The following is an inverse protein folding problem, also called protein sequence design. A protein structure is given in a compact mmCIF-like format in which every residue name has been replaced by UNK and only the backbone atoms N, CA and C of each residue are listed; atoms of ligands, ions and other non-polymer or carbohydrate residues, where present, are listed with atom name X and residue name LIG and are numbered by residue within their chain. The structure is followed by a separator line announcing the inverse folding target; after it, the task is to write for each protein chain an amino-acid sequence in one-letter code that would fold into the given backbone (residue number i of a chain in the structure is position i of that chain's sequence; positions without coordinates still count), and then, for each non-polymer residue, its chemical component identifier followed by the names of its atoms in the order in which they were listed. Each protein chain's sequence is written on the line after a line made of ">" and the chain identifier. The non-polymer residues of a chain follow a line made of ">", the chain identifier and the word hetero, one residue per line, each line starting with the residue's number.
data_IF_925655575493
#
_entry.id   IF_925655575493
#
_cell.length_a   1.000
_cell.length_b   1.000
_cell.length_c   1.000
_cell.angle_alpha   90.00
_cell.angle_beta   90.00
_cell.angle_gamma   90.00
#
_symmetry.space_group_name_H-M   'P 1'
#
loop_
_entity.id
_entity.type
_entity.pdbx_description
1 polymer ?
#
# COMPACT_ATOMS: atom_id res chain seq x y z
N UNK A 1 59.10 -34.02 -38.02
CA UNK A 1 59.13 -32.99 -36.99
C UNK A 1 58.95 -31.80 -36.92
N UNK A 2 59.48 -31.25 -38.22
CA UNK A 2 59.41 -29.83 -38.98
C UNK A 2 57.66 -30.01 -39.08
N UNK A 3 57.26 -30.75 -40.15
CA UNK A 3 55.60 -30.31 -39.96
C UNK A 3 54.85 -29.85 -39.18
N UNK A 4 55.00 -30.73 -37.60
CA UNK A 4 54.21 -31.08 -36.55
C UNK A 4 54.53 -29.43 -36.14
N UNK A 5 55.49 -28.82 -36.09
CA UNK A 5 55.57 -27.81 -35.73
C UNK A 5 54.96 -26.66 -36.59
N UNK A 6 54.73 -27.02 -37.98
CA UNK A 6 54.36 -25.98 -38.90
C UNK A 6 52.70 -25.49 -39.06
N UNK A 7 52.11 -26.92 -38.38
CA UNK A 7 50.90 -27.33 -38.22
C UNK A 7 50.59 -26.62 -37.17
N UNK A 8 51.30 -26.66 -35.91
CA UNK A 8 50.45 -26.30 -34.87
C UNK A 8 50.85 -24.62 -34.94
N UNK A 9 52.11 -23.66 -35.91
CA UNK A 9 51.82 -22.41 -36.10
C UNK A 9 50.76 -21.74 -36.74
N UNK A 10 50.27 -23.02 -37.93
CA UNK A 10 49.37 -22.50 -38.68
C UNK A 10 47.58 -22.55 -37.67
N UNK A 11 47.33 -23.33 -36.93
CA UNK A 11 46.56 -23.41 -35.83
C UNK A 11 46.38 -22.16 -34.46
N UNK A 12 47.57 -22.06 -34.10
CA UNK A 12 47.69 -20.73 -33.66
C UNK A 12 47.45 -19.52 -34.44
N UNK A 13 47.40 -19.42 -35.33
CA UNK A 13 47.97 -18.36 -35.75
C UNK A 13 46.42 -17.97 -37.07
N UNK A 14 45.56 -18.82 -37.41
CA UNK A 14 44.09 -18.96 -37.19
C UNK A 14 43.26 -18.58 -36.21
N UNK A 15 43.71 -19.73 -34.85
CA UNK A 15 43.15 -19.13 -33.88
C UNK A 15 43.38 -17.75 -33.20
N UNK A 16 44.26 -16.57 -33.45
CA UNK A 16 44.50 -15.69 -33.46
C UNK A 16 43.97 -14.81 -34.45
N UNK A 17 43.55 -14.93 -35.32
CA UNK A 17 42.84 -14.54 -36.58
C UNK A 17 41.36 -14.21 -36.59
N UNK A 18 41.24 -16.12 -35.92
CA UNK A 18 39.59 -15.66 -35.68
C UNK A 18 39.38 -15.29 -33.89
N UNK A 19 39.83 -15.10 -33.11
CA UNK A 19 40.12 -14.05 -32.29
C UNK A 19 39.94 -12.18 -32.48
N UNK A 20 40.88 -12.36 -33.60
CA UNK A 20 40.45 -10.71 -33.91
C UNK A 20 39.66 -10.22 -34.40
N UNK A 21 38.97 -11.39 -35.08
CA UNK A 21 37.26 -10.91 -36.08
C UNK A 21 36.43 -11.72 -35.32
N UNK A 22 36.27 -12.18 -33.74
CA UNK A 22 35.30 -12.07 -33.07
C UNK A 22 35.34 -10.79 -32.70
N UNK A 23 36.29 -10.39 -31.84
CA UNK A 23 37.10 -8.75 -30.94
C UNK A 23 36.67 -7.64 -31.86
N UNK A 24 36.79 -7.79 -33.33
CA UNK A 24 36.18 -6.92 -34.33
C UNK A 24 34.43 -6.57 -34.76
N UNK A 25 33.94 -7.92 -34.57
CA UNK A 25 32.57 -7.73 -33.98
C UNK A 25 32.32 -7.37 -32.70
N UNK A 26 32.57 -7.62 -31.65
CA UNK A 26 33.17 -6.94 -30.37
C UNK A 26 32.80 -5.21 -30.43
N UNK A 27 32.37 -4.72 -31.40
CA UNK A 27 32.19 -3.14 -31.51
C UNK A 27 31.42 -3.25 -30.25
N UNK A 28 31.24 -2.82 -29.34
CA UNK A 28 30.34 -2.40 -28.36
C UNK A 28 29.56 -1.30 -29.08
N UNK A 29 28.11 -1.11 -29.28
CA UNK A 29 27.47 -0.32 -29.35
C UNK A 29 27.67 1.21 -29.18
N UNK A 30 28.41 2.07 -29.57
CA UNK A 30 28.80 3.36 -28.61
C UNK A 30 27.61 3.95 -28.10
N UNK A 31 27.73 3.58 -27.03
CA UNK A 31 27.17 4.28 -25.48
C UNK A 31 26.70 5.48 -26.09
N UNK A 32 25.30 5.57 -26.33
CA UNK A 32 24.76 6.81 -25.90
C UNK A 32 25.11 7.81 -24.79
N UNK A 33 25.76 8.91 -24.94
CA UNK A 33 25.94 10.01 -24.17
C UNK A 33 24.64 10.30 -23.98
N UNK A 34 23.89 9.49 -23.00
CA UNK A 34 22.82 10.11 -22.00
C UNK A 34 23.33 9.85 -20.65
N UNK A 35 23.36 10.41 -20.06
CA UNK A 35 23.01 10.68 -18.52
C UNK A 35 22.30 9.73 -17.78
N UNK A 36 22.25 8.44 -17.81
CA UNK A 36 21.37 7.43 -17.42
C UNK A 36 21.46 7.03 -16.17
N UNK A 37 21.52 8.40 -15.45
CA UNK A 37 21.89 8.05 -14.03
C UNK A 37 20.39 6.94 -13.99
N UNK A 38 20.67 5.40 -13.28
CA UNK A 38 20.09 4.65 -12.20
C UNK A 38 19.63 5.26 -11.49
N UNK A 39 18.12 5.78 -11.73
CA UNK A 39 17.44 6.29 -11.02
C UNK A 39 17.15 5.16 -10.20
N UNK A 40 17.33 4.81 -9.58
CA UNK A 40 16.91 3.74 -8.06
C UNK A 40 15.67 4.33 -7.79
N UNK A 41 14.47 3.46 -8.11
CA UNK A 41 13.41 3.75 -6.99
C UNK A 41 13.52 3.72 -5.84
N UNK A 42 13.37 5.11 -4.99
CA UNK A 42 13.82 5.66 -3.64
C UNK A 42 12.78 4.93 -2.97
N UNK A 43 12.42 4.38 -1.63
CA UNK A 43 11.77 3.77 -1.14
C UNK A 43 10.57 4.68 -0.40
N UNK A 44 11.16 6.22 -0.38
CA UNK A 44 10.49 7.32 -0.49
C UNK A 44 9.18 7.43 -0.99
N UNK A 45 9.54 6.73 -2.52
CA UNK A 45 8.36 6.75 -3.48
C UNK A 45 7.46 5.85 -3.40
N UNK A 46 7.63 4.99 -2.48
CA UNK A 46 6.55 4.04 -1.91
C UNK A 46 5.90 4.48 -0.89
N UNK A 47 6.77 4.85 0.36
CA UNK A 47 6.61 5.39 1.71
C UNK A 47 6.86 4.37 2.59
N UNK A 48 6.77 3.80 3.69
CA UNK A 48 7.09 3.40 4.93
C UNK A 48 6.29 2.83 5.51
N UNK A 49 6.51 1.49 6.11
CA UNK A 49 5.73 0.54 6.77
C UNK A 49 5.67 0.57 8.15
N UNK A 50 5.47 0.90 8.97
CA UNK A 50 5.23 0.89 10.80
C UNK A 50 4.44 0.60 11.59
N UNK A 51 4.02 -0.91 11.39
CA UNK A 51 3.07 -0.86 12.34
C UNK A 51 2.86 -0.46 13.97
N UNK A 52 3.82 0.38 14.25
CA UNK A 52 4.00 0.83 15.83
C UNK A 52 3.99 1.78 15.27
N UNK A 53 3.98 2.63 14.52
CA UNK A 53 3.74 4.45 14.53
C UNK A 53 2.42 4.43 15.29
N UNK A 54 2.45 5.87 15.76
CA UNK A 54 1.08 6.23 15.87
C UNK A 54 0.23 6.38 14.73
N UNK A 55 -0.83 6.25 15.10
CA UNK A 55 -1.96 6.18 13.66
C UNK A 55 -3.42 6.85 14.56
N UNK A 56 -3.99 7.74 13.85
CA UNK A 56 -5.53 8.57 14.46
C UNK A 56 -6.09 7.78 13.76
N UNK A 57 -6.10 6.28 12.82
CA UNK A 57 -7.42 5.83 12.79
C UNK A 57 -7.34 5.40 11.37
N UNK A 58 -6.59 6.40 10.25
CA UNK A 58 -6.55 6.44 8.97
C UNK A 58 -5.61 5.41 8.12
N UNK A 59 -4.77 4.91 9.19
CA UNK A 59 -3.86 3.84 8.64
C UNK A 59 -2.57 4.25 7.96
N UNK A 60 -2.76 5.52 8.04
CA UNK A 60 -1.53 6.38 7.25
C UNK A 60 -1.09 7.63 8.58
N UNK A 61 0.31 7.61 9.34
CA UNK A 61 1.00 8.70 9.65
C UNK A 61 1.73 9.46 9.03
N UNK A 62 1.88 11.06 9.08
CA UNK A 62 3.14 11.26 8.47
C UNK A 62 3.74 12.25 9.04
N UNK A 63 5.30 11.96 8.89
CA UNK A 63 6.26 12.24 9.83
C UNK A 63 7.08 13.23 9.12
N UNK A 64 7.43 14.49 9.06
CA UNK A 64 8.29 15.42 8.46
C UNK A 64 8.25 15.18 6.95
N UNK A 65 7.05 14.96 6.16
CA UNK A 65 7.15 14.60 4.51
C UNK A 65 7.33 13.52 4.07
N UNK A 66 7.87 12.67 5.49
CA UNK A 66 7.42 10.84 4.89
C UNK A 66 6.51 10.14 5.30
N UNK A 67 5.48 9.81 4.35
CA UNK A 67 4.59 9.04 4.29
C UNK A 67 4.71 7.64 4.91
N UNK A 68 4.35 7.20 6.18
CA UNK A 68 4.23 6.09 6.99
C UNK A 68 3.02 5.52 7.05
N UNK A 69 2.73 4.19 6.52
CA UNK A 69 1.46 3.22 6.85
C UNK A 69 1.86 2.65 7.97
N UNK A 70 1.29 2.64 8.67
CA UNK A 70 0.18 1.32 10.19
C UNK A 70 -1.02 0.58 9.96
N UNK A 71 -1.41 0.59 8.59
CA UNK A 71 -2.38 -0.58 7.93
C UNK A 71 -1.35 -1.01 7.00
N UNK A 72 -1.31 -2.73 7.17
CA UNK A 72 -0.88 -3.46 6.38
C UNK A 72 -1.77 -3.50 4.85
N UNK A 73 -2.65 -3.37 5.28
CA UNK A 73 -3.92 -3.50 3.86
C UNK A 73 -3.49 -2.39 3.01
N UNK A 74 -3.63 -1.12 3.62
CA UNK A 74 -3.00 -0.25 2.66
C UNK A 74 -1.70 0.04 2.20
N UNK A 75 -0.35 -0.24 3.06
CA UNK A 75 0.51 -0.74 2.18
C UNK A 75 0.58 -1.53 1.31
N UNK A 76 -0.15 -2.73 1.51
CA UNK A 76 0.20 -3.60 0.62
C UNK A 76 -0.78 -3.14 -0.74
N UNK A 77 -1.58 -2.55 -0.62
CA UNK A 77 -2.46 -2.58 -1.78
C UNK A 77 -1.68 -0.95 -2.80
N UNK A 78 -0.79 -0.36 -1.82
CA UNK A 78 -0.25 0.92 -2.16
C UNK A 78 1.71 0.02 -3.50
N UNK A 79 1.78 -1.10 -3.15
CA UNK A 79 2.60 -1.74 -3.53
C UNK A 79 2.80 -2.21 -4.02
N UNK A 80 1.00 -3.38 -4.53
CA UNK A 80 0.32 -4.06 -5.84
C UNK A 80 0.78 -2.45 -6.78
N UNK A 81 -0.13 -1.19 -6.48
CA UNK A 81 -0.03 -0.23 -7.76
C UNK A 81 1.32 -0.13 -7.78
N UNK A 82 2.63 0.76 -7.24
CA UNK A 82 3.39 0.70 -7.50
C UNK A 82 4.36 -0.26 -8.09
N UNK A 83 3.82 -1.85 -8.39
CA UNK A 83 4.21 -2.66 -8.66
C UNK A 83 3.80 -2.52 -10.16
N UNK A 84 2.13 -1.89 -10.54
CA UNK A 84 1.81 -2.05 -11.72
C UNK A 84 1.65 -1.00 -12.57
N UNK A 85 2.59 0.41 -11.95
CA UNK A 85 3.75 1.26 -12.75
C UNK A 85 4.71 0.85 -13.30
N UNK A 86 5.92 0.95 -11.89
CA UNK A 86 7.15 0.72 -12.18
C UNK A 86 7.76 -0.34 -12.83
N UNK A 87 6.76 -1.40 -12.63
CA UNK A 87 7.29 -2.87 -12.64
C UNK A 87 8.14 -3.48 -10.88
N UNK A 88 7.15 -5.16 -11.81
CA UNK A 88 7.18 -5.78 -10.12
C UNK A 88 8.61 -5.86 -9.79
N UNK A 89 9.92 -6.01 -10.94
CA UNK A 89 11.56 -6.45 -11.01
C UNK A 89 11.96 -4.78 -9.86
N UNK A 90 11.57 -3.88 -10.20
CA UNK A 90 11.98 -2.69 -9.40
C UNK A 90 11.52 -2.71 -8.17
N UNK A 91 10.17 -2.76 -7.70
CA UNK A 91 9.75 -2.70 -6.45
C UNK A 91 10.13 -3.95 -5.70
N UNK A 92 10.94 -5.15 -6.01
CA UNK A 92 11.38 -6.29 -5.46
C UNK A 92 12.63 -5.97 -4.50
N UNK A 93 13.46 -4.88 -5.51
CA UNK A 93 14.77 -4.64 -4.58
C UNK A 93 14.75 -3.38 -3.91
N UNK A 94 13.43 -3.29 -3.30
CA UNK A 94 12.85 -1.67 -2.28
C UNK A 94 12.16 -2.41 -1.34
N UNK A 95 11.43 -3.01 -1.45
CA UNK A 95 10.12 -3.49 -0.55
C UNK A 95 10.47 -3.50 1.02
N UNK A 96 11.89 -4.15 0.74
CA UNK A 96 12.31 -4.44 2.25
C UNK A 96 12.96 -3.26 3.62
N UNK A 97 13.51 -2.59 2.11
CA UNK A 97 13.74 -1.34 2.54
C UNK A 97 12.44 -0.10 2.97
N UNK A 98 11.32 -0.68 2.90
CA UNK A 98 10.34 0.12 3.38
C UNK A 98 9.95 -0.09 4.31
N UNK A 99 10.25 -1.38 5.19
CA UNK A 99 9.78 -1.99 6.73
C UNK A 99 10.62 -0.97 7.45
N UNK A 100 10.08 -0.53 8.75
CA UNK A 100 10.53 0.27 9.45
C UNK A 100 9.73 -0.55 10.90
N UNK A 101 10.74 -0.21 12.19
CA UNK A 101 9.81 -0.99 13.71
C UNK A 101 9.74 -2.23 13.73
N UNK A 102 8.82 -2.81 14.09
CA UNK A 102 8.00 -4.52 14.53
C UNK A 102 8.42 -5.41 12.55
N UNK A 103 7.81 -4.84 12.02
CA UNK A 103 7.88 -4.81 10.15
C UNK A 103 9.44 -5.06 9.75
N UNK A 104 10.49 -4.44 10.39
CA UNK A 104 12.06 -4.35 9.82
C UNK A 104 12.54 -5.47 10.97
N UNK A 105 12.35 -5.64 11.93
CA UNK A 105 12.58 -6.20 13.01
C UNK A 105 12.09 -7.76 12.72
N UNK A 106 10.33 -8.30 12.14
CA UNK A 106 10.07 -9.48 11.43
C UNK A 106 11.16 -10.02 10.40
N UNK A 107 11.44 -9.40 9.46
CA UNK A 107 12.14 -9.19 8.60
C UNK A 107 13.56 -9.66 8.52
N UNK A 108 14.09 -9.05 9.44
CA UNK A 108 15.53 -9.34 9.76
C UNK A 108 15.98 -10.09 10.80
N UNK A 109 15.44 -10.59 11.12
CA UNK A 109 14.95 -11.68 12.79
C UNK A 109 14.17 -12.62 13.29
N UNK A 110 12.89 -12.41 12.76
CA UNK A 110 12.15 -13.49 12.68
C UNK A 110 12.04 -14.19 11.43
N UNK A 111 12.20 -13.59 10.53
CA UNK A 111 12.47 -14.90 9.15
C UNK A 111 13.39 -15.30 9.25
N UNK A 112 13.46 -16.74 8.32
CA UNK A 112 14.84 -17.24 8.38
C UNK A 112 15.45 -16.69 6.56
N UNK A 113 16.78 -17.19 6.48
CA UNK A 113 17.68 -16.80 5.64
C UNK A 113 16.72 -17.38 4.26
N UNK A 114 16.41 -18.52 4.64
CA UNK A 114 15.81 -19.18 3.23
C UNK A 114 14.40 -18.54 2.77
N UNK A 115 13.27 -18.22 3.81
CA UNK A 115 12.53 -17.35 3.53
C UNK A 115 12.57 -16.19 3.37
N UNK A 116 13.48 -15.56 3.62
CA UNK A 116 13.51 -13.85 3.11
C UNK A 116 14.69 -14.49 1.26
N UNK A 117 15.28 -15.34 1.22
CA UNK A 117 15.49 -15.01 0.13
C UNK A 117 14.41 -15.98 -0.92
N UNK A 118 13.58 -16.41 -0.78
CA UNK A 118 12.33 -16.64 -1.17
C UNK A 118 11.44 -15.95 -1.29
N UNK A 119 10.94 -14.50 -0.14
CA UNK A 119 10.85 -13.15 -0.38
C UNK A 119 11.23 -12.26 -1.49
N UNK A 120 12.44 -12.57 -1.51
CA UNK A 120 13.41 -11.30 -2.25
C UNK A 120 13.25 -11.98 -3.96
N UNK A 121 12.94 -13.17 -4.06
CA UNK A 121 12.95 -13.71 -5.57
C UNK A 121 11.07 -13.82 -5.86
N UNK A 122 10.41 -13.37 -4.65
CA UNK A 122 8.84 -14.24 -4.82
C UNK A 122 8.30 -12.81 -5.77
N UNK A 123 6.74 -12.87 -6.03
CA UNK A 123 6.40 -12.24 -6.77
C UNK A 123 5.83 -10.71 -5.48
N UNK A 124 5.69 -9.82 -5.72
CA UNK A 124 4.96 -8.69 -4.62
C UNK A 124 3.52 -9.18 -4.54
N UNK A 125 2.81 -10.10 -4.99
CA UNK A 125 1.44 -10.47 -4.75
C UNK A 125 2.12 -11.94 -3.01
N UNK A 126 2.85 -12.39 -3.49
CA UNK A 126 2.72 -13.15 -2.16
C UNK A 126 3.93 -12.56 -0.78
N UNK A 127 4.60 -11.78 -1.62
CA UNK A 127 5.39 -10.14 -0.42
C UNK A 127 4.06 -10.07 0.12
N UNK A 128 2.84 -9.23 -0.57
CA UNK A 128 2.06 -8.78 0.18
C UNK A 128 1.29 -9.91 0.66
N UNK A 129 0.62 -10.59 0.20
CA UNK A 129 0.42 -11.93 0.65
C UNK A 129 0.38 -12.17 2.27
N UNK A 130 2.02 -12.65 2.50
CA UNK A 130 2.88 -12.78 3.84
C UNK A 130 2.84 -11.52 4.54
N UNK A 131 2.83 -10.03 4.30
CA UNK A 131 2.83 -9.15 5.09
C UNK A 131 1.52 -8.92 5.44
N UNK A 132 0.85 -9.02 5.04
CA UNK A 132 -1.07 -9.46 5.46
C UNK A 132 -1.07 -10.69 6.37
N UNK A 133 -0.65 -11.65 6.33
CA UNK A 133 -0.82 -12.53 6.92
C UNK A 133 0.09 -12.70 8.46
N UNK A 134 0.94 -11.79 8.47
CA UNK A 134 2.04 -11.74 9.79
C UNK A 134 1.69 -10.11 10.26
N UNK A 135 0.87 -9.29 9.85
CA UNK A 135 0.37 -8.06 10.50
C UNK A 135 -0.89 -7.61 10.50
N UNK A 136 -2.08 -8.34 10.01
CA UNK A 136 -3.18 -8.16 9.92
C UNK A 136 -3.44 -7.93 11.41
N UNK A 137 -4.47 -6.79 11.86
CA UNK A 137 -4.85 -6.88 13.52
C UNK A 137 -5.97 -8.06 14.07
N UNK A 138 -5.49 -8.72 15.00
CA UNK A 138 -6.09 -9.44 15.66
C UNK A 138 -7.68 -9.26 15.59
N UNK A 139 -8.38 -10.62 15.10
CA UNK A 139 -9.42 -10.73 15.20
C UNK A 139 -10.53 -10.25 16.10
N UNK A 140 -9.97 -10.97 17.13
CA UNK A 140 -10.51 -10.75 18.35
C UNK A 140 -10.60 -9.12 18.33
N UNK A 141 -9.61 -8.25 18.64
CA UNK A 141 -9.59 -7.23 18.84
C UNK A 141 -10.49 -5.93 17.83
N UNK A 142 -10.19 -6.69 16.70
CA UNK A 142 -10.63 -5.92 15.19
C UNK A 142 -12.76 -5.83 15.75
N UNK A 143 -12.33 -7.60 15.97
CA UNK A 143 -14.30 -7.21 15.94
C UNK A 143 -14.86 -6.88 17.55
N UNK A 144 -14.04 -6.47 18.77
CA UNK A 144 -14.45 -6.16 19.61
C UNK A 144 -14.63 -4.04 19.20
N UNK A 145 -13.76 -3.80 18.89
CA UNK A 145 -13.49 -2.79 18.20
C UNK A 145 -14.75 -2.02 17.32
N UNK A 146 -15.05 -2.91 16.15
CA UNK A 146 -16.08 -2.94 15.19
C UNK A 146 -17.73 -2.91 15.65
N UNK A 147 -17.74 -3.85 16.87
CA UNK A 147 -19.13 -4.41 17.55
C UNK A 147 -19.38 -2.24 18.08
N UNK A 148 -18.67 -1.61 18.73
CA UNK A 148 -18.08 -0.85 20.02
C UNK A 148 -18.44 0.40 19.32
N UNK A 149 -18.37 0.49 17.32
CA UNK A 149 -18.02 1.36 17.06
C UNK A 149 -19.38 1.98 16.48
N UNK A 150 -19.59 3.77 16.74
CA UNK A 150 -21.01 4.33 16.57
C UNK A 150 -20.38 5.89 16.55
N UNK A 151 -21.21 6.47 15.59
CA UNK A 151 -21.20 7.70 15.13
C UNK A 151 -22.24 8.56 15.70
N UNK A 152 -22.68 9.30 16.54
CA UNK A 152 -23.46 9.88 17.20
C UNK A 152 -23.62 11.47 16.24
N UNK A 153 -25.05 11.83 17.09
CA UNK A 153 -24.76 13.34 16.17
C UNK A 153 -24.46 14.21 17.06
N UNK A 154 -23.84 13.79 18.41
CA UNK A 154 -22.63 14.40 19.16
C UNK A 154 -21.55 14.91 19.06
N UNK A 155 -21.17 13.10 18.01
CA UNK A 155 -19.70 13.02 17.21
C UNK A 155 -19.40 14.14 16.49
N UNK A 156 -20.80 14.47 15.52
CA UNK A 156 -20.73 15.22 14.49
C UNK A 156 -20.74 17.15 14.71
N UNK A 157 -21.11 17.35 16.36
CA UNK A 157 -21.31 18.24 17.12
C UNK A 157 -20.03 18.86 17.46
N UNK A 158 -19.01 17.63 17.57
CA UNK A 158 -17.56 18.13 18.17
C UNK A 158 -16.81 18.26 16.86
N UNK A 159 -17.41 18.00 15.64
CA UNK A 159 -16.90 18.18 14.34
C UNK A 159 -15.56 16.99 14.04
N UNK A 160 -16.10 15.94 14.44
CA UNK A 160 -15.26 14.67 14.31
C UNK A 160 -15.79 14.38 12.95
N UNK A 161 -14.58 13.71 11.97
CA UNK A 161 -14.75 13.85 10.41
C UNK A 161 -15.67 12.43 10.16
N UNK A 162 -16.75 12.29 9.53
CA UNK A 162 -17.87 11.16 9.51
C UNK A 162 -16.90 10.46 8.24
N UNK A 163 -15.65 11.13 7.49
CA UNK A 163 -14.94 10.16 6.33
C UNK A 163 -13.89 9.43 7.48
N UNK A 164 -13.52 9.65 8.31
CA UNK A 164 -12.42 9.42 9.17
C UNK A 164 -12.85 7.99 10.55
N UNK A 165 -14.09 8.51 10.74
CA UNK A 165 -14.74 7.22 11.17
C UNK A 165 -15.59 6.06 10.02
N UNK A 166 -15.35 6.18 8.96
CA UNK A 166 -16.15 5.17 8.07
C UNK A 166 -14.80 4.83 7.46
N UNK A 167 -13.56 5.26 7.34
CA UNK A 167 -12.26 4.15 7.39
C UNK A 167 -12.05 3.55 8.13
N UNK A 168 -12.52 3.84 9.51
CA UNK A 168 -11.73 3.62 10.85
C UNK A 168 -12.98 2.13 10.22
N UNK A 169 -13.96 2.05 10.71
CA UNK A 169 -15.15 1.00 10.40
C UNK A 169 -14.36 -0.05 9.68
N UNK A 170 -14.51 0.21 8.32
CA UNK A 170 -13.99 -0.46 7.12
C UNK A 170 -12.60 -1.37 7.65
N UNK A 171 -11.82 -0.40 7.96
CA UNK A 171 -10.75 -0.98 8.14
C UNK A 171 -10.88 -2.30 9.11
N UNK A 172 -11.52 -2.11 10.62
CA UNK A 172 -11.26 -3.53 11.47
C UNK A 172 -12.52 -4.11 11.10
N UNK A 173 -13.31 -4.00 9.75
CA UNK A 173 -14.29 -4.84 9.73
C UNK A 173 -13.86 -5.92 8.30
N UNK A 174 -12.34 -5.58 7.60
CA UNK A 174 -11.37 -5.91 6.74
C UNK A 174 -10.22 -7.30 7.69
N UNK A 175 -10.38 -6.35 8.42
CA UNK A 175 -9.04 -7.07 9.61
C UNK A 175 -10.53 -8.74 10.27
N UNK A 176 -11.56 -8.59 10.10
CA UNK A 176 -12.40 -9.40 10.74
C UNK A 176 -12.62 -10.42 9.28
N UNK A 177 -11.87 -10.12 8.09
CA UNK A 177 -12.44 -10.60 6.90
C UNK A 177 -13.56 -10.48 6.50
N UNK A 178 -14.13 -9.34 6.84
CA UNK A 178 -15.24 -9.18 5.58
C UNK A 178 -15.31 -8.98 4.42
N UNK A 179 -16.24 -9.25 3.59
CA UNK A 179 -16.49 -8.62 2.04
C UNK A 179 -16.05 -7.29 2.02
N UNK A 180 -15.92 -6.62 0.78
CA UNK A 180 -16.49 -5.05 0.69
C UNK A 180 -17.60 -4.70 1.11
N UNK A 181 -18.37 -5.82 0.48
CA UNK A 181 -20.01 -5.03 1.05
C UNK A 181 -20.56 -4.81 2.63
N UNK A 182 -20.16 -6.36 2.87
CA UNK A 182 -19.82 -6.31 4.50
C UNK A 182 -19.63 -5.33 5.41
N UNK A 183 -18.03 -4.84 4.72
CA UNK A 183 -17.68 -3.45 4.98
C UNK A 183 -18.81 -2.27 5.44
N UNK A 184 -19.48 -2.10 3.93
CA UNK A 184 -20.11 -1.12 3.69
C UNK A 184 -21.66 -1.11 4.75
N UNK A 185 -22.16 -2.18 5.07
CA UNK A 185 -23.08 -2.47 5.58
C UNK A 185 -22.75 -2.24 7.00
N UNK A 186 -21.57 -2.60 7.69
CA UNK A 186 -21.38 -2.05 8.77
C UNK A 186 -20.44 -0.76 9.14
N UNK A 187 -20.20 0.29 8.01
CA UNK A 187 -20.10 0.91 8.40
C UNK A 187 -21.23 2.08 8.16
N UNK A 188 -22.17 1.86 7.80
CA UNK A 188 -23.75 2.26 7.61
C UNK A 188 -24.57 2.00 8.52
N UNK A 189 -24.26 0.66 9.45
CA UNK A 189 -25.27 0.83 10.56
C UNK A 189 -24.30 0.93 11.69
N UNK A 190 -22.93 1.36 11.74
CA UNK A 190 -22.75 1.88 12.96
C UNK A 190 -23.05 3.54 12.85
N UNK A 191 -23.81 4.15 11.80
CA UNK A 191 -24.31 5.80 12.02
C UNK A 191 -25.36 5.40 12.99
N UNK A 192 -25.94 6.58 13.35
CA UNK A 192 -27.00 7.03 14.62
C UNK A 192 -28.31 6.90 13.75
N UNK A 193 -29.54 6.43 14.03
CA UNK A 193 -30.65 5.94 13.08
C UNK A 193 -31.13 7.89 12.73
N UNK A 194 -30.82 8.60 13.43
CA UNK A 194 -31.35 10.34 13.13
C UNK A 194 -29.86 10.98 12.03
N UNK A 195 -28.89 10.15 12.08
CA UNK A 195 -28.05 10.70 10.97
C UNK A 195 -28.18 9.84 9.65
N UNK A 196 -28.13 8.57 9.94
CA UNK A 196 -29.20 7.51 8.84
C UNK A 196 -30.38 8.25 7.85
N UNK A 197 -31.41 9.06 8.63
CA UNK A 197 -32.27 9.79 7.93
C UNK A 197 -31.74 11.10 7.29
N UNK A 198 -31.04 11.61 8.13
CA UNK A 198 -30.56 12.85 7.55
C UNK A 198 -29.83 12.78 6.36
N UNK A 199 -29.06 11.79 6.25
CA UNK A 199 -28.06 11.65 5.60
C UNK A 199 -28.60 11.34 4.40
N UNK A 200 -30.05 10.51 4.34
CA UNK A 200 -30.61 10.53 3.19
C UNK A 200 -30.35 9.17 2.09
N UNK A 201 -29.72 8.44 2.84
CA UNK A 201 -28.68 7.40 2.02
C UNK A 201 -29.47 5.62 1.97
N UNK A 202 -29.98 5.59 0.69
CA UNK A 202 -29.99 4.14 0.98
C UNK A 202 -28.85 2.90 1.20
N UNK A 203 -29.45 2.10 2.41
CA UNK A 203 -28.59 0.65 2.70
C UNK A 203 -27.81 0.63 2.01
N UNK A 204 -26.19 0.42 1.96
CA UNK A 204 -25.60 -0.26 0.89
C UNK A 204 -25.76 -1.48 0.05
N UNK A 205 -25.99 -1.44 -1.01
CA UNK A 205 -26.23 -2.92 -1.91
C UNK A 205 -25.43 -3.71 -2.08
N UNK A 206 -25.08 -4.30 -2.93
CA UNK A 206 -24.18 -5.26 -3.13
C UNK A 206 -23.26 -4.51 -4.43
N UNK A 207 -24.31 -3.75 -5.22
CA UNK A 207 -23.69 -2.74 -6.56
C UNK A 207 -22.88 -1.32 -5.64
N UNK A 208 -23.31 -1.44 -4.44
CA UNK A 208 -22.44 -0.04 -3.91
C UNK A 208 -21.27 -0.36 -3.66
N UNK A 209 -20.39 1.27 -4.86
CA UNK A 209 -18.49 1.30 -4.46
C UNK A 209 -18.83 2.16 -2.83
N UNK A 210 -17.09 1.91 -2.92
CA UNK A 210 -16.73 2.20 -0.99
C UNK A 210 -16.35 3.83 -1.89
N UNK A 211 -16.37 4.18 -3.03
CA UNK A 211 -16.22 5.14 -3.98
C UNK A 211 -18.13 5.97 -3.74
N UNK A 212 -19.02 5.20 -4.51
CA UNK A 212 -20.37 6.11 -4.63
C UNK A 212 -20.50 6.25 -2.79
N UNK A 213 -20.63 5.51 -2.12
CA UNK A 213 -21.07 5.35 -0.72
C UNK A 213 -19.99 6.61 0.13
N UNK A 214 -18.41 6.90 -0.06
CA UNK A 214 -17.90 8.14 0.03
C UNK A 214 -18.29 9.32 -0.38
N UNK A 215 -18.78 9.52 -1.69
CA UNK A 215 -19.28 10.66 -1.80
C UNK A 215 -20.74 10.93 -1.58
N UNK A 216 -21.47 10.26 -1.23
CA UNK A 216 -22.79 10.10 -0.57
C UNK A 216 -22.33 10.94 0.65
N UNK A 217 -21.49 10.48 1.48
CA UNK A 217 -21.28 10.64 3.05
C UNK A 217 -20.61 12.16 2.81
N UNK A 218 -19.77 12.97 1.78
CA UNK A 218 -19.17 14.10 1.50
C UNK A 218 -20.11 15.24 1.32
N UNK A 219 -20.87 15.03 0.38
CA UNK A 219 -22.28 15.74 -0.01
C UNK A 219 -23.07 16.08 1.34
N UNK A 220 -23.22 14.86 2.02
CA UNK A 220 -24.29 14.88 3.11
C UNK A 220 -23.78 15.56 4.66
N UNK A 221 -22.57 15.60 4.61
CA UNK A 221 -21.74 16.05 5.65
C UNK A 221 -21.67 17.67 5.73
N UNK A 222 -21.88 18.25 4.28
CA UNK A 222 -21.66 20.01 4.17
C UNK A 222 -23.26 20.23 3.95
N UNK A 223 -24.14 19.57 3.89
CA UNK A 223 -25.70 19.45 4.45
C UNK A 223 -25.84 19.43 6.14
N UNK A 224 -25.49 18.82 6.62
CA UNK A 224 -25.51 18.40 8.22
C UNK A 224 -25.14 19.77 8.99
N UNK A 225 -23.76 20.35 8.38
CA UNK A 225 -23.25 21.56 9.46
C UNK A 225 -23.89 23.05 8.73
N UNK A 226 -24.66 23.00 8.16
CA UNK A 226 -25.55 23.98 7.30
C UNK A 226 -26.58 23.80 8.20
N UNK A 227 -27.30 22.69 8.61
CA UNK A 227 -28.49 22.52 9.51
C UNK A 227 -28.30 22.78 10.94
N UNK A 228 -26.75 22.35 11.27
CA UNK A 228 -26.53 22.52 12.51
C UNK A 228 -26.10 24.29 13.21
N UNK A 229 -25.75 25.14 12.09
CA UNK A 229 -25.31 26.64 11.86
C UNK A 229 -26.80 27.07 11.76
N UNK A 230 -27.82 26.69 11.54
CA UNK A 230 -28.95 27.34 11.25
C UNK A 230 -29.76 26.91 12.74
N UNK A 231 -29.92 25.99 13.10
CA UNK A 231 -30.17 25.38 14.63
C UNK A 231 -29.50 26.62 15.79
N UNK A 232 -28.41 26.50 15.54
CA UNK A 232 -27.57 27.88 16.79
C UNK A 232 -28.05 29.04 16.34
N UNK A 233 -28.30 29.67 14.84
CA UNK A 233 -28.49 30.77 14.89
C UNK A 233 -30.25 31.62 15.35
N UNK A 234 -31.18 30.02 15.31
CA UNK A 234 -32.24 29.76 15.99
C UNK A 234 -32.36 30.07 17.74
N UNK A 235 -31.39 29.18 18.44
CA UNK A 235 -31.29 28.97 19.65
C UNK A 235 -30.35 30.18 20.46
N UNK A 236 -29.59 30.92 19.65
CA UNK A 236 -28.82 31.70 20.35
C UNK A 236 -29.23 33.56 20.33
N UNK A 237 -30.49 33.32 20.04
CA UNK A 237 -30.61 35.09 20.11
C UNK A 237 -31.81 34.72 21.68
N UNK A 238 -30.92 34.93 22.54
CA UNK A 238 -31.84 34.83 24.32
C UNK A 238 -30.63 35.41 25.26
#
# INVERSE_FOLDING_TARGET
>A
MQEFVDELQTVRDNISQVVREVMADFRQPSLPTADTTFIGLEPEHIGYFNPDAPDDGTGISMETDITIFTDVFIFTSRLRHRAAIHGEALIRLVWDRCLLGSALVWHLQILTAAERLALHTASIEVVATRLEKDFCPDHASAFARLTKARYTLWDAFQNKDMMIFVIIVVRNAKACGMNDHAQLISAFEAFDGPIQMVLGFARPTVDTTLEQFTMTIKNCGKNTLAQGKEYQARTGSG
#
